data_IF_684864867419
#
_entry.id   IF_684864867419
#
_cell.length_a   1.000
_cell.length_b   1.000
_cell.length_c   1.000
_cell.angle_alpha   90.00
_cell.angle_beta   90.00
_cell.angle_gamma   90.00
#
_symmetry.space_group_name_H-M   'P 1'
#
loop_
_entity.id
_entity.type
_entity.pdbx_description
1 polymer ?
#
# COMPACT_ATOMS: atom_id res chain seq x y z
N UNK A 1 -9.34 -7.03 6.99
CA UNK A 1 -8.87 -5.39 7.38
C UNK A 1 -8.53 -5.13 5.88
N UNK A 2 -8.28 -4.25 5.16
CA UNK A 2 -8.46 -3.14 4.06
C UNK A 2 -7.18 -3.03 3.21
N UNK A 3 -5.88 -3.65 4.57
CA UNK A 3 -4.52 -3.23 3.76
C UNK A 3 -4.28 -4.29 2.48
N UNK A 4 -4.91 -5.56 3.15
CA UNK A 4 -4.31 -6.29 1.99
C UNK A 4 -4.89 -6.03 0.67
N UNK A 5 -6.03 -5.88 0.50
CA UNK A 5 -6.72 -5.36 -0.61
C UNK A 5 -6.07 -4.14 -1.25
N UNK A 6 -5.64 -3.38 -0.38
CA UNK A 6 -4.87 -1.97 -0.77
C UNK A 6 -3.75 -2.66 -1.65
N UNK A 7 -3.38 -3.20 -0.90
CA UNK A 7 -1.39 -4.38 -1.75
C UNK A 7 -1.77 -4.55 -2.56
N UNK A 8 -2.63 -5.67 -3.15
CA UNK A 8 -3.33 -6.18 -4.10
C UNK A 8 -3.80 -5.04 -5.53
N UNK A 9 -3.95 -3.75 -5.21
CA UNK A 9 -4.74 -2.77 -5.33
C UNK A 9 -3.73 -2.65 -6.76
N UNK A 10 -2.38 -1.91 -5.35
CA UNK A 10 -1.32 -1.80 -5.37
C UNK A 10 -0.09 -2.55 -6.82
N UNK A 11 -0.44 -3.70 -6.88
CA UNK A 11 0.30 -4.99 -7.65
C UNK A 11 -0.46 -4.50 -9.18
N UNK A 12 -1.40 -4.49 -8.80
CA UNK A 12 -2.49 -4.50 -10.66
C UNK A 12 -2.07 -3.27 -10.90
N UNK A 13 -1.85 -1.61 -10.56
CA UNK A 13 -1.56 -0.61 -10.75
C UNK A 13 0.06 -0.48 -11.50
N UNK A 14 0.86 -1.55 -10.33
CA UNK A 14 2.29 -1.69 -10.72
C UNK A 14 2.44 -2.36 -12.86
N UNK A 15 1.07 -3.64 -12.60
CA UNK A 15 1.95 -4.65 -13.68
C UNK A 15 0.93 -3.36 -15.24
N UNK A 16 -0.72 -2.70 -15.01
CA UNK A 16 -0.31 -1.88 -15.87
C UNK A 16 0.63 -0.22 -16.27
N UNK A 17 1.11 -0.33 -15.14
CA UNK A 17 2.25 0.42 -15.71
C UNK A 17 3.35 -0.19 -16.03
N UNK A 18 3.55 -1.68 -16.60
CA UNK A 18 4.42 -1.99 -17.33
C UNK A 18 5.70 -2.39 -15.74
N UNK A 19 5.45 -2.59 -14.13
CA UNK A 19 6.65 -2.76 -13.77
C UNK A 19 6.68 -4.11 -12.99
N UNK A 20 7.83 -4.51 -12.53
CA UNK A 20 8.00 -5.67 -11.80
C UNK A 20 7.17 -5.16 -10.02
N UNK A 21 6.39 -6.25 -9.87
CA UNK A 21 6.12 -6.22 -8.46
C UNK A 21 7.13 -5.94 -7.60
N UNK A 22 6.56 -4.68 -6.64
CA UNK A 22 7.77 -4.75 -5.71
C UNK A 22 7.81 -5.35 -4.45
N UNK A 23 9.04 -6.07 -4.19
CA UNK A 23 9.03 -7.26 -2.80
C UNK A 23 8.53 -6.57 -1.90
N UNK A 24 7.12 -6.84 -1.02
CA UNK A 24 7.17 -6.03 0.24
C UNK A 24 7.87 -6.10 1.39
N UNK A 25 8.42 -5.01 2.07
CA UNK A 25 9.31 -4.95 3.28
C UNK A 25 8.83 -5.84 4.61
N UNK A 26 9.62 -6.25 5.51
CA UNK A 26 8.81 -6.76 6.82
C UNK A 26 7.90 -5.84 7.48
N UNK A 27 8.10 -4.54 7.28
CA UNK A 27 6.61 -3.90 7.91
C UNK A 27 5.59 -3.85 7.16
N UNK A 28 5.51 -3.90 5.87
CA UNK A 28 3.87 -4.19 4.93
C UNK A 28 3.74 -5.11 5.05
N UNK A 29 4.89 -6.42 5.12
CA UNK A 29 3.41 -7.73 5.69
C UNK A 29 3.34 -7.74 7.05
N UNK A 30 3.99 -7.31 7.51
CA UNK A 30 3.68 -7.30 9.43
C UNK A 30 2.58 -6.25 10.05
N UNK A 31 2.39 -5.04 9.18
CA UNK A 31 1.46 -4.00 9.14
C UNK A 31 -0.04 -4.12 10.11
N UNK A 32 -0.55 -5.03 9.85
CA UNK A 32 -1.67 -5.45 11.15
C UNK A 32 -1.61 -5.65 12.71
N UNK A 33 0.23 -6.36 12.88
CA UNK A 33 0.90 -6.78 14.14
C UNK A 33 1.00 -5.37 14.56
N UNK A 34 2.22 -4.50 14.01
CA UNK A 34 2.89 -3.21 14.29
C UNK A 34 1.65 -2.20 14.81
N UNK A 35 0.28 -2.03 13.96
CA UNK A 35 -0.46 -1.06 14.17
C UNK A 35 -1.08 -1.82 15.23
N UNK A 36 -0.95 -2.91 16.28
CA UNK A 36 -1.81 -2.97 17.26
C UNK A 36 -0.79 -2.28 18.37
N UNK A 37 0.27 -2.42 17.88
CA UNK A 37 1.57 -1.98 18.96
C UNK A 37 1.49 -0.38 18.77
N UNK A 38 0.68 0.41 17.96
CA UNK A 38 0.70 2.03 17.87
C UNK A 38 -0.29 2.50 18.90
N UNK A 39 0.16 3.74 19.97
CA UNK A 39 -1.18 4.51 20.86
C UNK A 39 -2.27 4.50 19.54
N UNK A 40 -3.44 4.98 20.36
CA UNK A 40 -4.55 5.19 20.00
C UNK A 40 -4.95 6.24 18.88
N UNK A 41 -4.58 6.84 18.68
CA UNK A 41 -4.32 8.32 17.56
C UNK A 41 -4.02 7.83 16.60
N UNK A 42 -2.26 7.39 16.51
CA UNK A 42 -1.20 7.03 15.32
C UNK A 42 -2.20 5.56 14.66
N UNK A 43 -2.71 4.77 15.52
CA UNK A 43 -3.79 3.76 14.78
C UNK A 43 -5.15 4.33 13.70
N UNK A 44 -5.67 5.32 14.60
CA UNK A 44 -6.71 5.54 13.82
C UNK A 44 -6.26 6.61 12.31
N UNK A 45 -5.07 7.16 12.61
CA UNK A 45 -4.30 7.52 11.55
C UNK A 45 -3.93 7.26 10.17
N UNK A 46 -3.01 6.06 10.69
CA UNK A 46 -3.18 4.70 9.57
C UNK A 46 -3.75 4.10 9.28
N UNK A 47 -5.18 3.64 10.59
CA UNK A 47 -6.14 3.21 9.29
C UNK A 47 -6.94 4.07 8.42
N UNK A 48 -7.14 5.61 8.51
CA UNK A 48 -7.63 6.20 7.82
C UNK A 48 -6.97 6.76 6.51
N UNK A 49 -6.05 6.60 6.83
CA UNK A 49 -4.80 6.42 5.09
C UNK A 49 -4.90 5.36 4.43
N UNK A 50 -5.29 4.05 5.15
CA UNK A 50 -5.28 3.12 4.36
C UNK A 50 -6.77 2.99 3.79
N UNK A 51 -7.82 3.67 4.51
CA UNK A 51 -9.53 3.93 3.81
C UNK A 51 -9.40 5.25 2.79
N UNK A 52 -8.48 5.93 2.81
CA UNK A 52 -8.08 7.02 1.67
C UNK A 52 -7.61 6.58 0.12
N UNK A 53 -6.26 5.75 0.78
CA UNK A 53 -5.71 4.64 -0.06
C UNK A 53 -6.63 4.21 -0.96
N UNK A 54 -7.72 3.39 -0.48
CA UNK A 54 -8.58 2.41 -0.91
C UNK A 54 -9.48 3.04 -2.03
N UNK A 55 -9.96 4.37 -0.87
CA UNK A 55 -11.06 5.08 -1.97
C UNK A 55 -10.61 5.75 -3.24
N UNK A 56 -9.29 6.20 -3.18
CA UNK A 56 -8.70 6.87 -4.38
C UNK A 56 -8.14 5.45 -5.45
N UNK A 57 -7.63 4.34 -5.20
CA UNK A 57 -6.82 3.06 -6.05
C UNK A 57 -8.44 2.73 -6.78
N UNK A 58 -9.65 2.71 -6.26
CA UNK A 58 -10.97 1.74 -6.92
C UNK A 58 -11.39 2.31 -7.84
N UNK A 59 -11.56 4.29 -7.92
CA UNK A 59 -11.68 4.52 -9.15
C UNK A 59 -10.67 4.56 -9.85
N UNK A 60 -9.58 5.06 -9.58
CA UNK A 60 -7.99 5.25 -10.66
C UNK A 60 -7.87 3.42 -11.43
N UNK A 61 -7.99 2.47 -10.96
CA UNK A 61 -8.00 1.46 -11.57
C UNK A 61 -8.89 1.00 -12.45
N UNK A 62 -10.34 1.90 -11.93
CA UNK A 62 -11.75 1.34 -12.76
C UNK A 62 -11.35 1.99 -13.85
N UNK A 63 -10.62 3.82 -14.30
CA UNK A 63 -10.32 4.46 -15.21
C UNK A 63 -9.27 4.02 -16.23
N UNK A 64 -7.77 3.10 -15.41
CA UNK A 64 -7.08 2.81 -16.23
C UNK A 64 -7.71 1.31 -16.95
N UNK A 65 -8.12 0.70 -16.53
CA UNK A 65 -9.35 -0.71 -17.04
C UNK A 65 -9.89 0.22 -17.88
N UNK A 66 -10.82 1.13 -17.83
CA UNK A 66 -11.49 1.73 -19.56
C UNK A 66 -10.90 2.18 -20.04
N UNK A 67 -9.55 3.13 -20.00
CA UNK A 67 -8.81 3.43 -21.00
C UNK A 67 -8.20 1.87 -22.00
N UNK A 68 -7.83 1.00 -20.98
CA UNK A 68 -7.17 -0.07 -21.54
C UNK A 68 -8.06 -0.68 -22.53
N UNK A 69 -9.26 -0.96 -22.24
CA UNK A 69 -10.62 -1.53 -22.96
C UNK A 69 -10.96 -1.21 -24.08
N UNK A 70 -10.70 0.63 -24.18
CA UNK A 70 -10.83 1.78 -25.90
C UNK A 70 -9.66 1.50 -26.85
N UNK A 71 -8.55 0.37 -26.02
CA UNK A 71 -7.66 0.10 -26.79
C UNK A 71 -6.33 1.37 -26.97
N UNK A 72 -6.46 2.13 -25.77
CA UNK A 72 -5.32 3.17 -25.23
C UNK A 72 -4.60 2.56 -24.54
N UNK A 73 -3.66 2.99 -24.31
CA UNK A 73 -2.20 3.24 -23.54
C UNK A 73 -2.33 3.64 -22.26
N UNK A 74 -2.89 2.77 -21.17
CA UNK A 74 -3.03 3.53 -19.91
C UNK A 74 -1.70 3.47 -18.60
N UNK A 75 -0.60 3.27 -19.41
CA UNK A 75 0.79 3.15 -18.64
C UNK A 75 1.26 4.26 -18.16
N UNK A 76 1.13 5.50 -19.05
CA UNK A 76 1.45 6.76 -18.34
C UNK A 76 0.53 7.06 -16.85
N UNK A 77 -0.42 7.04 -17.32
CA UNK A 77 -1.52 7.32 -16.20
C UNK A 77 -0.87 6.10 -14.76
N UNK A 78 -1.10 5.08 -15.32
CA UNK A 78 -0.29 3.65 -13.99
C UNK A 78 0.49 4.23 -13.71
N UNK A 79 1.25 4.73 -13.92
CA UNK A 79 2.39 5.24 -13.53
C UNK A 79 2.55 5.66 -12.73
N UNK A 80 1.88 7.05 -12.30
CA UNK A 80 1.94 8.38 -12.23
C UNK A 80 0.60 7.94 -10.72
N UNK A 81 -0.82 7.13 -10.89
CA UNK A 81 -1.13 6.30 -9.40
C UNK A 81 0.16 5.62 -8.71
N UNK A 82 0.26 4.82 -9.39
CA UNK A 82 1.23 4.04 -8.63
C UNK A 82 2.91 5.28 -7.84
N UNK A 83 3.05 6.01 -8.00
CA UNK A 83 3.68 6.94 -7.11
C UNK A 83 3.22 7.45 -6.13
N UNK A 84 1.99 7.77 -6.60
CA UNK A 84 0.82 8.43 -5.77
C UNK A 84 1.06 6.89 -4.10
N UNK A 85 0.18 6.35 -4.93
CA UNK A 85 0.27 5.07 -4.05
C UNK A 85 1.32 4.20 -3.38
N UNK A 86 2.50 4.38 -3.65
CA UNK A 86 3.66 3.88 -3.03
C UNK A 86 4.03 5.30 -2.08
N UNK A 87 4.06 6.80 -2.20
CA UNK A 87 3.91 7.56 -1.35
C UNK A 87 3.58 7.41 -0.34
N UNK A 88 2.38 7.41 -0.79
CA UNK A 88 1.30 6.84 0.57
C UNK A 88 1.09 5.99 1.65
N UNK A 89 1.53 5.05 0.91
CA UNK A 89 1.75 3.69 1.41
C UNK A 89 2.56 3.63 2.34
N UNK A 90 3.98 4.26 1.94
CA UNK A 90 5.61 4.82 2.53
C UNK A 90 4.87 5.64 3.91
N UNK A 91 4.34 6.84 3.69
CA UNK A 91 4.18 7.81 5.11
C UNK A 91 2.76 6.90 5.60
N UNK A 92 1.84 6.09 5.41
CA UNK A 92 1.41 5.10 6.31
C UNK A 92 2.32 3.95 7.12
N UNK A 93 3.46 3.80 6.42
CA UNK A 93 3.85 2.46 7.47
C UNK A 93 4.86 3.65 8.00
N UNK A 94 5.31 4.67 7.68
CA UNK A 94 5.97 5.72 8.85
C UNK A 94 5.83 5.67 9.77
N UNK A 95 4.19 5.80 9.97
CA UNK A 95 3.41 5.98 11.26
C UNK A 95 3.32 4.50 12.21
N UNK A 96 4.36 3.68 11.65
CA UNK A 96 4.24 2.32 12.45
C UNK A 96 5.36 2.50 13.29
N UNK A 97 5.63 1.43 14.18
CA UNK A 97 6.51 1.09 15.42
C UNK A 97 7.90 0.44 13.95
N UNK A 98 9.31 0.88 13.92
CA UNK A 98 10.03 -0.11 13.14
C UNK A 98 9.82 -1.10 13.57
N UNK A 99 9.91 -2.39 12.49
CA UNK A 99 10.27 -3.72 12.41
C UNK A 99 11.35 -4.11 12.75
N UNK A 100 11.08 -4.05 14.45
CA UNK A 100 12.87 -4.18 14.93
C UNK A 100 13.19 -5.51 14.31
N UNK A 101 14.29 -5.47 14.14
CA UNK A 101 14.96 -6.82 13.96
C UNK A 101 15.49 -7.30 15.79
N UNK A 102 14.17 -8.21 16.12
CA UNK A 102 14.62 -9.65 17.53
C UNK A 102 15.19 -8.61 18.16
N UNK A 103 13.90 -8.35 19.40
CA UNK A 103 14.92 -7.77 20.70
C UNK A 103 15.46 -8.91 21.34
N UNK A 104 16.15 -8.97 21.89
CA UNK A 104 17.29 -9.86 22.76
C UNK A 104 16.82 -11.32 22.57
N UNK A 105 17.69 -12.71 21.32
CA UNK A 105 16.75 -13.88 21.65
C UNK A 105 16.53 -14.09 23.15
N UNK A 106 15.47 -14.52 23.66
CA UNK A 106 15.18 -15.07 25.17
C UNK A 106 15.91 -16.17 24.79
N UNK A 107 17.18 -16.56 25.11
CA UNK A 107 17.59 -17.74 25.46
C UNK A 107 17.37 -18.58 26.35
N UNK A 108 16.64 -19.88 26.51
CA UNK A 108 16.22 -20.59 27.72
C UNK A 108 17.11 -20.52 28.59
#
# INVERSE_FOLDING_TARGET
MRWAAVLDAGKVVAALAGMEAERPSKQVRNFPVLLRECPKWKRELAENGVKDLAAVMEPGIAALLAINARGADPRHAARALWREFSTARAAIIALLPPSGDMGPRRSA
#
